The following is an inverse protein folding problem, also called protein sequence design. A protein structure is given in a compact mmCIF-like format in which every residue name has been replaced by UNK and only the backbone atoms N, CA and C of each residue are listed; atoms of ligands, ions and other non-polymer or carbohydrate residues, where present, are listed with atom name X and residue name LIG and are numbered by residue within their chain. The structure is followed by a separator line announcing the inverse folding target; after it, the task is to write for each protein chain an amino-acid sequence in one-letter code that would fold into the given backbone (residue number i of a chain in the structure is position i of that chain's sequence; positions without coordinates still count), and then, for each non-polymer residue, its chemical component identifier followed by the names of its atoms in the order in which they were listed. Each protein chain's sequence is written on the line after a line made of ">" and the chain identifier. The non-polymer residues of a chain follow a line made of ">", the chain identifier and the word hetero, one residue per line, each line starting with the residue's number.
data_IF_921844745535
#
_entry.id   IF_921844745535
#
_cell.length_a   1.000
_cell.length_b   1.000
_cell.length_c   1.000
_cell.angle_alpha   90.00
_cell.angle_beta   90.00
_cell.angle_gamma   90.00
#
_symmetry.space_group_name_H-M   'P 1'
#
loop_
_entity.id
_entity.type
_entity.pdbx_description
1 polymer ?
#
# COMPACT_ATOMS: atom_id res chain seq x y z
N UNK A 1 -0.49 -0.19 -10.04
CA UNK A 1 -0.68 1.23 -9.27
C UNK A 1 -0.56 1.02 -8.12
N UNK A 2 0.02 2.18 -7.69
CA UNK A 2 -0.21 2.43 -6.30
C UNK A 2 -1.96 2.83 -6.03
N UNK A 3 -2.39 1.96 -4.66
CA UNK A 3 -3.75 2.79 -4.37
C UNK A 3 -3.50 3.68 -3.76
N UNK A 4 -4.74 4.89 -3.45
CA UNK A 4 -4.88 5.81 -2.92
C UNK A 4 -4.37 5.80 -1.43
N UNK A 5 -3.82 6.69 -0.27
CA UNK A 5 -4.41 6.44 1.15
C UNK A 5 -5.58 6.45 1.55
N UNK A 6 -5.87 7.10 0.81
CA UNK A 6 -7.68 6.59 1.31
C UNK A 6 -8.19 5.59 1.30
N UNK A 7 -8.29 4.94 -0.29
CA UNK A 7 -8.68 3.97 -0.64
C UNK A 7 -7.66 2.61 0.30
N UNK A 8 -6.21 2.88 0.98
CA UNK A 8 -6.13 1.42 1.20
C UNK A 8 -6.72 1.76 2.75
N UNK A 9 -6.62 3.00 3.77
CA UNK A 9 -7.71 3.27 4.55
C UNK A 9 -8.59 2.18 4.70
N UNK A 10 -9.83 2.93 3.52
CA UNK A 10 -11.22 2.44 3.89
C UNK A 10 -10.97 0.86 3.63
N UNK A 11 -9.99 0.36 3.00
CA UNK A 11 -10.25 -0.76 2.01
C UNK A 11 -9.37 -1.73 4.27
N UNK A 12 -8.78 -1.44 4.30
CA UNK A 12 -7.85 -1.77 5.75
C UNK A 12 -9.34 -1.78 6.48
N UNK A 13 -9.89 -1.10 6.67
CA UNK A 13 -11.19 -0.62 7.52
C UNK A 13 -12.31 -2.16 7.49
N UNK A 14 -12.48 -2.01 6.07
CA UNK A 14 -13.88 -2.96 5.88
C UNK A 14 -13.01 -4.39 5.94
N UNK A 15 -11.46 -4.61 5.84
CA UNK A 15 -11.17 -5.91 5.70
C UNK A 15 -11.19 -6.14 7.35
N UNK A 16 -10.63 -5.35 7.87
CA UNK A 16 -10.59 -5.74 9.92
C UNK A 16 -11.90 -5.97 10.11
N UNK A 17 -12.97 -5.33 9.98
CA UNK A 17 -14.73 -5.04 10.29
C UNK A 17 -15.17 -6.38 10.12
N UNK A 18 -14.94 -6.67 8.39
CA UNK A 18 -15.08 -7.97 8.20
C UNK A 18 -14.38 -9.73 8.17
N UNK A 19 -13.65 -9.31 9.05
CA UNK A 19 -12.59 -10.53 9.44
C UNK A 19 -12.01 -10.85 8.17
N UNK A 20 -11.56 -10.21 7.19
CA UNK A 20 -10.86 -10.62 6.42
C UNK A 20 -9.43 -10.87 6.33
N UNK A 21 -9.17 -10.77 6.92
CA UNK A 21 -7.29 -10.24 7.61
C UNK A 21 -6.79 -11.58 6.49
N UNK A 22 -7.01 -12.25 7.46
CA UNK A 22 -6.31 -13.88 6.40
C UNK A 22 -6.68 -14.12 5.06
N UNK A 23 -7.58 -13.51 4.87
CA UNK A 23 -7.68 -13.18 3.21
C UNK A 23 -6.90 -12.24 2.45
N UNK A 24 -6.39 -11.31 3.38
CA UNK A 24 -5.18 -10.64 2.83
C UNK A 24 -4.23 -10.91 2.67
N UNK A 25 -4.02 -11.28 3.70
CA UNK A 25 -2.26 -12.48 3.31
C UNK A 25 -2.47 -13.77 2.72
N UNK A 26 -3.42 -14.45 2.62
CA UNK A 26 -3.05 -15.45 1.46
C UNK A 26 -3.51 -15.02 0.11
N UNK A 27 -4.24 -14.31 -0.23
CA UNK A 27 -3.83 -13.40 -1.43
C UNK A 27 -2.57 -12.27 -1.53
N UNK A 28 -1.64 -12.29 -0.72
CA UNK A 28 -0.21 -11.84 -1.18
C UNK A 28 -0.45 -10.47 -0.88
N UNK A 29 -1.53 -9.81 -0.60
CA UNK A 29 -1.88 -8.16 -0.79
C UNK A 29 -1.34 -7.68 0.51
N UNK A 30 0.27 -7.19 -0.50
CA UNK A 30 1.24 -6.94 0.74
C UNK A 30 1.15 -5.23 1.63
N UNK A 31 0.70 -4.50 0.20
CA UNK A 31 0.34 -3.24 0.49
C UNK A 31 -0.91 -2.59 1.37
N UNK A 32 -1.99 -3.63 1.27
CA UNK A 32 -2.81 -3.80 2.21
C UNK A 32 -2.90 -4.41 3.55
N UNK A 33 -2.19 -5.74 3.67
CA UNK A 33 -1.85 -5.94 4.91
C UNK A 33 -0.86 -4.97 5.91
N UNK A 34 0.01 -4.49 4.96
CA UNK A 34 0.70 -3.43 5.12
C UNK A 34 0.21 -2.15 6.63
N UNK A 35 -1.07 -1.61 5.60
CA UNK A 35 -2.43 -0.46 6.22
C UNK A 35 -2.74 -1.05 7.17
N UNK A 36 -3.46 -2.67 7.42
CA UNK A 36 -3.82 -3.76 8.09
C UNK A 36 -3.02 -3.66 9.70
N UNK A 37 -1.67 -3.86 9.48
CA UNK A 37 -0.95 -3.82 10.48
C UNK A 37 -0.47 -2.13 11.19
N UNK A 38 -0.66 -1.43 10.54
CA UNK A 38 -0.75 -0.09 11.10
C UNK A 38 -1.70 0.28 12.27
N UNK A 39 -2.72 -0.38 11.65
CA UNK A 39 -4.01 -0.48 12.86
C UNK A 39 -3.98 -1.43 13.60
N UNK A 40 -3.69 -2.55 14.11
CA UNK A 40 -2.99 -3.55 15.19
C UNK A 40 -2.07 -2.98 15.81
N UNK A 41 -0.72 -2.28 15.33
CA UNK A 41 -0.13 -1.45 15.88
C UNK A 41 -0.17 -0.23 16.76
N UNK A 42 -0.81 0.57 16.27
CA UNK A 42 -1.40 1.86 16.54
C UNK A 42 -2.59 2.36 17.38
N UNK A 43 -2.91 1.08 17.38
CA UNK A 43 -5.08 1.37 17.81
C UNK A 43 -6.02 2.15 16.68
N UNK A 44 -7.12 2.26 16.53
CA UNK A 44 -7.89 3.31 16.20
C UNK A 44 -7.95 4.85 16.95
N UNK A 45 -7.25 5.51 15.96
CA UNK A 45 -7.72 6.86 16.25
C UNK A 45 -8.95 7.29 17.56
N UNK A 46 -8.31 7.63 18.59
CA UNK A 46 -9.58 8.40 19.45
C UNK A 46 -10.21 9.32 19.05
N UNK A 47 -9.94 10.32 18.31
CA UNK A 47 -10.80 11.45 17.80
C UNK A 47 -11.95 11.23 16.81
N UNK A 48 -11.92 9.62 16.80
CA UNK A 48 -12.43 9.03 15.82
C UNK A 48 -13.90 8.86 16.62
N UNK A 49 -14.06 8.84 17.87
CA UNK A 49 -14.80 8.20 18.88
C UNK A 49 -16.05 9.73 18.81
N UNK A 50 -15.10 10.91 18.54
CA UNK A 50 -15.80 11.97 18.67
C UNK A 50 -16.50 12.79 17.65
N UNK A 51 -16.43 11.99 16.23
CA UNK A 51 -16.86 12.64 14.89
C UNK A 51 -18.02 11.13 14.66
N UNK A 52 -17.86 9.78 15.24
CA UNK A 52 -18.18 8.46 14.68
C UNK A 52 -17.89 7.92 15.75
N UNK A 53 -18.91 7.34 17.05
CA UNK A 53 -18.76 6.82 18.21
C UNK A 53 -19.16 5.14 17.68
N UNK A 54 -19.91 5.48 16.76
CA UNK A 54 -20.05 3.35 16.50
C UNK A 54 -19.31 3.40 15.50
N UNK A 55 -18.56 4.08 14.56
CA UNK A 55 -17.14 3.44 13.56
C UNK A 55 -16.30 3.28 14.55
N UNK A 56 -16.11 3.99 15.39
CA UNK A 56 -14.61 3.33 16.48
C UNK A 56 -14.91 2.38 17.33
N UNK A 57 -16.30 2.18 17.83
CA UNK A 57 -16.30 0.81 18.56
C UNK A 57 -16.09 -0.50 17.38
N UNK A 58 -17.04 -0.51 16.15
CA UNK A 58 -16.16 -1.31 15.33
C UNK A 58 -15.15 -1.53 15.14
N UNK A 59 -14.66 -0.77 14.52
CA UNK A 59 -12.90 -1.19 14.00
C UNK A 59 -11.87 -1.22 15.69
N UNK A 60 -12.55 -0.61 16.73
CA UNK A 60 -11.73 -1.08 17.93
C UNK A 60 -12.08 -2.48 18.17
N UNK A 61 -13.08 -3.05 18.18
CA UNK A 61 -13.53 -4.45 18.41
C UNK A 61 -12.69 -5.45 17.31
N UNK A 62 -12.69 -5.13 16.41
CA UNK A 62 -12.06 -5.76 14.75
C UNK A 62 -10.55 -6.12 15.45
N UNK A 63 -10.22 -4.88 15.93
CA UNK A 63 -8.40 -4.76 16.37
C UNK A 63 -8.61 -5.68 17.14
N UNK A 64 -8.89 -5.65 18.20
CA UNK A 64 -8.93 -6.25 19.67
C UNK A 64 -9.30 -7.80 19.15
N UNK A 65 -10.06 -8.28 18.25
CA UNK A 65 -10.17 -9.60 17.40
C UNK A 65 -8.75 -10.16 17.30
N UNK A 66 -8.04 -9.16 16.15
CA UNK A 66 -7.25 -9.09 15.85
C UNK A 66 -5.78 -9.98 16.86
N UNK A 67 -5.72 -9.10 17.88
CA UNK A 67 -4.99 -9.29 19.09
C UNK A 67 -5.61 -10.82 19.70
N UNK A 68 -6.57 -11.08 20.38
CA UNK A 68 -7.34 -12.50 20.45
C UNK A 68 -6.85 -13.22 19.48
N UNK A 69 -6.69 -13.30 18.06
CA UNK A 69 -6.27 -14.15 17.20
C UNK A 69 -4.46 -14.49 17.23
N UNK A 70 -3.72 -14.11 17.72
CA UNK A 70 -2.38 -14.02 18.20
C UNK A 70 -1.54 -12.95 16.66
N UNK A 71 -2.22 -11.99 16.51
CA UNK A 71 -1.94 -11.17 15.26
C UNK A 71 -1.19 -9.92 16.18
N UNK A 72 -0.84 -9.84 17.01
CA UNK A 72 -0.20 -8.47 17.76
C UNK A 72 0.97 -8.46 17.62
N UNK A 73 1.91 -9.22 16.55
CA UNK A 73 3.40 -9.05 16.05
C UNK A 73 2.96 -8.61 14.52
N UNK A 74 1.69 -8.68 14.47
CA UNK A 74 1.68 -8.24 12.85
C UNK A 74 1.59 -6.72 13.11
N UNK A 75 3.33 -5.97 12.87
CA UNK A 75 3.14 -5.26 12.49
C UNK A 75 3.69 -4.28 10.99
N UNK A 76 3.98 -3.46 10.53
CA UNK A 76 4.04 -2.75 9.28
C UNK A 76 5.70 -3.15 9.01
N UNK A 77 6.36 -3.36 9.87
CA UNK A 77 7.88 -3.51 10.09
C UNK A 77 8.23 -4.72 9.62
N UNK A 78 7.53 -5.35 10.70
CA UNK A 78 7.16 -7.36 10.17
C UNK A 78 6.87 -7.24 8.79
N UNK A 79 5.39 -6.98 8.35
CA UNK A 79 4.95 -7.77 6.98
C UNK A 79 6.41 -6.90 6.26
N UNK A 80 7.18 -5.40 5.85
CA UNK A 80 7.91 -5.56 5.18
C UNK A 80 8.82 -6.67 5.22
N UNK A 81 9.63 -6.94 6.62
CA UNK A 81 10.76 -7.69 6.75
C UNK A 81 10.26 -9.17 6.46
N UNK A 82 9.43 -9.65 6.59
CA UNK A 82 8.80 -11.42 5.62
C UNK A 82 8.64 -10.89 4.47
N UNK A 83 8.25 -10.32 4.03
CA UNK A 83 7.65 -9.99 2.72
C UNK A 83 8.88 -9.64 1.29
N UNK A 84 9.96 -8.96 1.93
CA UNK A 84 10.18 -7.46 1.23
C UNK A 84 9.91 -6.75 0.45
N UNK A 85 8.35 -6.54 1.22
CA UNK A 85 7.53 -5.79 -0.30
C UNK A 85 8.25 -4.35 0.83
N UNK A 86 8.10 -3.46 0.08
CA UNK A 86 8.62 -1.95 0.27
C UNK A 86 7.29 -1.40 -0.70
N UNK A 87 6.98 -0.02 0.31
CA UNK A 87 6.32 1.19 -0.13
C UNK A 87 6.60 1.21 -1.98
N UNK A 88 7.86 1.49 -2.25
CA UNK A 88 8.66 1.56 -3.49
C UNK A 88 8.44 1.01 -4.43
N UNK A 89 8.23 0.01 -4.11
CA UNK A 89 8.00 -1.18 -4.95
C UNK A 89 6.62 -1.27 -5.84
N UNK A 90 5.73 -0.11 -5.02
CA UNK A 90 4.38 0.34 -5.64
C UNK A 90 4.36 1.73 -6.99
N UNK A 91 5.77 1.96 -6.94
CA UNK A 91 6.10 3.00 -7.94
C UNK A 91 6.39 2.80 -9.05
N UNK A 92 5.29 2.93 -9.95
CA UNK A 92 5.57 3.12 -11.45
C UNK A 92 7.30 3.24 -11.73
N UNK A 93 7.99 3.18 -12.66
CA UNK A 93 9.20 2.70 -13.05
C UNK A 93 9.10 4.60 -13.33
N UNK A 94 10.10 5.28 -12.82
CA UNK A 94 10.31 6.61 -12.85
C UNK A 94 10.37 6.73 -14.96
N UNK A 95 9.31 7.21 -15.60
CA UNK A 95 9.56 7.50 -16.56
C UNK A 95 11.08 8.18 -17.02
N UNK A 96 11.97 7.66 -17.77
CA UNK A 96 13.40 7.83 -18.03
C UNK A 96 12.51 8.96 -19.04
N UNK A 97 12.98 10.34 -18.82
CA UNK A 97 13.51 11.44 -19.68
C UNK A 97 14.70 11.25 -20.63
N UNK A 98 14.62 10.26 -21.80
CA UNK A 98 15.35 10.61 -22.68
C UNK A 98 15.96 11.78 -23.45
N UNK A 99 16.65 12.29 -22.25
CA UNK A 99 17.43 13.37 -23.41
C UNK A 99 17.56 13.01 -24.59
N UNK A 100 17.65 13.24 -25.54
CA UNK A 100 17.77 13.57 -26.90
C UNK A 100 19.38 12.97 -27.60
N UNK A 101 19.70 12.37 -28.08
CA UNK A 101 21.65 12.76 -29.15
C UNK A 101 20.90 13.59 -30.45
N UNK A 102 21.28 14.47 -30.43
CA UNK A 102 22.02 15.29 -32.01
C UNK A 102 22.20 14.45 -32.84
N UNK A 103 22.28 15.29 -34.86
CA UNK A 103 22.77 15.03 -35.66
C UNK A 103 22.60 13.27 -35.99
N UNK A 104 22.28 13.46 -37.49
CA UNK A 104 23.24 13.74 -38.99
C UNK A 104 22.26 13.92 -39.89
N UNK A 105 22.52 15.37 -40.33
CA UNK A 105 22.17 15.99 -41.94
C UNK A 105 22.38 14.77 -42.57
N UNK A 106 21.35 14.40 -44.05
CA UNK A 106 21.33 13.46 -44.62
C UNK A 106 22.35 13.52 -46.07
N UNK A 107 23.08 12.81 -46.71
CA UNK A 107 23.99 13.09 -48.00
C UNK A 107 23.14 13.66 -49.66
N UNK A 108 23.29 14.91 -49.07
CA UNK A 108 23.23 15.29 -51.66
C UNK A 108 24.91 15.18 -51.70
N UNK A 109 23.89 14.38 -52.82
CA UNK A 109 25.27 13.78 -53.91
C UNK A 109 25.69 14.74 -54.90
N UNK A 110 27.13 15.02 -54.86
CA UNK A 110 27.10 15.22 -56.38
C UNK A 110 28.43 14.19 -56.83
N UNK A 111 27.51 13.64 -57.97
CA UNK A 111 29.25 12.88 -59.04
C UNK A 111 28.59 13.42 -60.49
N UNK A 112 30.25 13.75 -60.59
CA UNK A 112 30.29 14.43 -61.72
C UNK A 112 31.03 13.92 -62.92
N UNK A 113 30.03 13.91 -64.17
CA UNK A 113 31.58 14.18 -65.64
C UNK A 113 31.02 15.21 -66.17
#
# INVERSE_FOLDING_TARGET
>A
MSRSKRTLRVMAEDALTGGKVFSVMAQRDWELLHEIARYIRDDVDPALALTDPSRYRLLREAVTRCHVQGLTRMTPERVRAVTGWTPEDVRPPASSGGRKPEATEEPEGVSVP
#
